data_IF_247105852387
#
_entry.id   IF_247105852387
#
_cell.length_a   1.000
_cell.length_b   1.000
_cell.length_c   1.000
_cell.angle_alpha   90.00
_cell.angle_beta   90.00
_cell.angle_gamma   90.00
#
_symmetry.space_group_name_H-M   'P 1'
#
loop_
_entity.id
_entity.type
_entity.pdbx_description
1 polymer ?
#
# COMPACT_ATOMS: atom_id res chain seq x y z
N UNK A 1 -3.66 1.64 -14.02
CA UNK A 1 -2.59 1.18 -15.24
C UNK A 1 -2.80 -0.10 -15.48
N UNK A 2 -3.50 -1.21 -14.41
CA UNK A 2 -3.79 -2.83 -14.53
C UNK A 2 -4.95 -2.67 -15.88
N UNK A 3 -5.69 -1.94 -15.89
CA UNK A 3 -6.63 -1.77 -16.62
C UNK A 3 -6.87 -1.67 -18.08
N UNK A 4 -6.34 -1.29 -18.84
CA UNK A 4 -6.25 -1.09 -19.96
C UNK A 4 -6.19 -2.38 -20.44
N UNK A 5 -5.08 -2.81 -20.77
CA UNK A 5 -4.38 -4.30 -21.84
C UNK A 5 -5.54 -5.69 -21.00
N UNK A 6 -5.49 -5.33 -19.71
CA UNK A 6 -6.68 -6.58 -19.47
C UNK A 6 -7.83 -6.23 -19.57
N UNK A 7 -8.41 -4.75 -19.93
CA UNK A 7 -9.81 -4.56 -20.12
C UNK A 7 -10.16 -4.87 -21.62
N UNK A 8 -8.98 -4.54 -22.54
CA UNK A 8 -9.52 -4.94 -23.71
C UNK A 8 -9.56 -6.55 -24.43
N UNK A 9 -8.77 -7.27 -23.39
CA UNK A 9 -9.23 -8.67 -23.60
C UNK A 9 -10.60 -8.92 -22.89
N UNK A 10 -10.93 -8.13 -22.09
CA UNK A 10 -12.05 -8.63 -21.33
C UNK A 10 -13.37 -7.78 -21.86
N UNK A 11 -13.56 -7.03 -22.47
CA UNK A 11 -14.31 -6.05 -23.75
C UNK A 11 -14.54 -6.90 -24.56
N UNK A 12 -13.61 -7.80 -25.57
CA UNK A 12 -13.96 -8.57 -26.74
C UNK A 12 -14.94 -9.91 -26.27
N UNK A 13 -14.71 -10.39 -24.88
CA UNK A 13 -15.54 -11.95 -25.06
C UNK A 13 -16.66 -11.85 -24.76
N UNK A 14 -17.16 -10.89 -24.21
CA UNK A 14 -18.80 -10.95 -23.35
C UNK A 14 -19.32 -12.00 -22.16
N UNK A 15 -18.10 -13.04 -22.04
CA UNK A 15 -17.99 -13.66 -21.13
C UNK A 15 -16.78 -14.04 -20.52
N UNK A 16 -16.85 -13.06 -18.83
CA UNK A 16 -15.71 -13.93 -18.55
C UNK A 16 -15.17 -14.89 -17.62
N UNK A 17 -13.65 -15.21 -18.20
CA UNK A 17 -12.91 -16.52 -17.35
C UNK A 17 -13.21 -16.32 -16.45
N UNK A 18 -13.54 -17.91 -15.57
CA UNK A 18 -13.39 -17.96 -14.20
C UNK A 18 -12.24 -17.62 -13.52
N UNK A 19 -10.84 -17.33 -14.17
CA UNK A 19 -9.33 -17.46 -13.60
C UNK A 19 -9.04 -16.20 -14.99
N UNK A 20 -8.75 -15.07 -14.80
CA UNK A 20 -8.10 -14.15 -15.13
C UNK A 20 -6.63 -15.01 -15.65
N UNK A 21 -6.17 -14.67 -17.20
CA UNK A 21 -5.30 -15.75 -17.34
C UNK A 21 -3.57 -14.92 -17.06
N UNK A 22 -3.23 -14.52 -15.50
CA UNK A 22 -1.65 -13.95 -14.86
C UNK A 22 -1.65 -14.31 -14.00
N UNK A 23 0.38 -14.53 -14.34
CA UNK A 23 0.68 -15.11 -12.86
C UNK A 23 1.22 -13.73 -12.33
N UNK A 24 1.92 -14.28 -10.98
CA UNK A 24 2.71 -12.92 -10.24
C UNK A 24 3.89 -12.40 -10.84
N UNK A 25 4.17 -13.23 -12.32
CA UNK A 25 5.31 -12.93 -12.69
C UNK A 25 5.09 -11.73 -13.41
N UNK A 26 4.01 -12.18 -14.89
CA UNK A 26 3.11 -11.53 -15.72
C UNK A 26 2.84 -9.62 -15.04
N UNK A 27 2.18 -10.05 -13.44
CA UNK A 27 1.86 -8.85 -12.85
C UNK A 27 3.29 -8.04 -12.75
N UNK A 28 4.30 -8.42 -12.46
CA UNK A 28 5.59 -7.94 -12.50
C UNK A 28 5.93 -6.89 -14.10
N UNK A 29 5.50 -7.77 -14.84
CA UNK A 29 5.63 -6.84 -16.37
C UNK A 29 5.22 -5.97 -16.75
N UNK A 30 3.60 -5.99 -16.29
CA UNK A 30 2.44 -5.36 -16.59
C UNK A 30 2.30 -4.20 -15.65
N UNK A 31 2.55 -4.12 -14.65
CA UNK A 31 2.76 -2.99 -14.07
C UNK A 31 3.96 -2.16 -14.43
N UNK A 32 4.83 -2.22 -14.28
CA UNK A 32 5.95 -0.97 -14.63
C UNK A 32 5.71 -1.28 -15.95
N UNK A 33 5.31 -1.23 -17.05
CA UNK A 33 5.51 -1.43 -18.51
C UNK A 33 4.10 -0.32 -18.79
N UNK A 34 2.74 -0.45 -18.13
CA UNK A 34 1.63 0.33 -18.06
C UNK A 34 1.93 1.55 -17.04
N UNK A 35 2.55 1.85 -16.10
CA UNK A 35 3.10 2.94 -15.19
C UNK A 35 4.05 4.12 -16.60
N UNK A 36 4.73 3.22 -16.81
CA UNK A 36 6.02 3.85 -18.07
C UNK A 36 5.01 4.53 -19.05
N UNK A 37 3.91 3.98 -20.14
CA UNK A 37 3.18 4.45 -20.67
C UNK A 37 1.94 5.26 -20.55
N UNK A 38 1.81 5.58 -19.30
CA UNK A 38 0.75 6.10 -18.34
C UNK A 38 1.51 7.85 -18.59
N UNK A 39 2.95 7.96 -18.55
CA UNK A 39 3.77 8.82 -18.33
C UNK A 39 4.22 9.69 -19.62
N UNK A 40 4.25 8.70 -20.87
CA UNK A 40 4.47 9.22 -22.09
C UNK A 40 3.24 9.25 -22.63
N UNK A 41 1.81 8.68 -22.66
CA UNK A 41 0.54 9.20 -23.53
C UNK A 41 0.07 9.61 -22.65
N UNK A 42 -0.79 10.56 -22.61
CA UNK A 42 -1.72 11.42 -22.02
C UNK A 42 -3.16 10.39 -21.94
N UNK A 43 -3.89 10.21 -22.98
CA UNK A 43 -5.00 9.40 -23.54
C UNK A 43 -4.84 7.60 -22.78
N UNK A 44 -3.61 7.35 -22.67
CA UNK A 44 -3.83 6.17 -21.99
C UNK A 44 -3.56 6.42 -20.64
N UNK A 45 -2.88 7.66 -19.84
CA UNK A 45 -3.15 7.79 -18.79
C UNK A 45 -4.72 8.24 -18.55
N UNK A 46 -5.65 9.26 -19.04
CA UNK A 46 -7.03 9.48 -18.85
C UNK A 46 -7.64 7.96 -18.81
N UNK A 47 -7.61 7.18 -19.91
CA UNK A 47 -7.94 5.92 -19.70
C UNK A 47 -7.72 4.79 -18.21
N UNK A 48 -6.76 4.84 -17.98
CA UNK A 48 -6.40 4.34 -16.68
C UNK A 48 -6.81 5.00 -15.33
N UNK A 49 -7.19 6.56 -15.34
CA UNK A 49 -7.78 7.23 -14.03
C UNK A 49 -9.26 6.58 -14.33
N UNK A 50 -10.34 7.04 -15.79
CA UNK A 50 -12.03 6.24 -15.91
C UNK A 50 -11.59 5.02 -15.27
N UNK A 51 -10.80 3.62 -16.03
CA UNK A 51 -10.90 2.51 -15.06
C UNK A 51 -10.68 2.40 -13.56
N UNK A 52 -9.80 3.44 -12.91
CA UNK A 52 -9.61 3.71 -11.85
C UNK A 52 -10.90 3.88 -10.87
N UNK A 53 -11.67 4.91 -11.88
CA UNK A 53 -12.91 5.57 -10.99
C UNK A 53 -13.59 4.13 -11.10
N UNK A 54 -14.16 3.84 -12.06
CA UNK A 54 -14.93 2.42 -12.29
C UNK A 54 -14.88 1.54 -11.45
N UNK A 55 -13.54 1.14 -11.39
CA UNK A 55 -13.15 0.17 -10.48
C UNK A 55 -13.92 0.61 -8.79
N UNK A 56 -13.24 1.72 -8.41
CA UNK A 56 -13.96 2.53 -7.22
C UNK A 56 -15.15 2.39 -7.04
N UNK A 57 -15.93 2.56 -8.42
CA UNK A 57 -17.06 2.66 -8.45
C UNK A 57 -18.24 1.53 -8.79
N UNK A 58 -17.67 0.06 -8.34
CA UNK A 58 -18.03 -0.61 -7.80
C UNK A 58 -18.57 -1.92 -9.70
N UNK A 59 -17.72 -1.45 -10.77
CA UNK A 59 -18.03 -1.85 -12.01
C UNK A 59 -17.31 -3.36 -11.88
N UNK A 60 -18.35 -4.72 -11.96
CA UNK A 60 -18.26 -5.72 -11.85
C UNK A 60 -16.96 -6.44 -12.29
N UNK A 61 -16.74 -5.98 -13.36
CA UNK A 61 -15.51 -6.64 -14.17
C UNK A 61 -14.31 -6.26 -13.23
N UNK A 62 -14.17 -4.95 -13.43
CA UNK A 62 -12.65 -4.35 -13.07
C UNK A 62 -12.43 -4.77 -11.20
N UNK A 63 -14.09 -5.32 -10.57
CA UNK A 63 -13.73 -5.69 -9.20
C UNK A 63 -13.33 -7.69 -9.20
N UNK A 64 -13.85 -8.02 -10.15
CA UNK A 64 -13.48 -9.55 -10.07
C UNK A 64 -11.80 -9.46 -10.38
N UNK A 65 -11.29 -8.62 -11.82
CA UNK A 65 -9.96 -8.24 -11.88
C UNK A 65 -9.53 -8.31 -10.49
N UNK A 66 -9.20 -7.05 -9.81
CA UNK A 66 -8.66 -7.07 -8.51
C UNK A 66 -8.67 -7.89 -7.43
N UNK A 67 -9.76 -8.68 -7.19
CA UNK A 67 -9.61 -9.83 -6.78
C UNK A 67 -9.06 -10.72 -7.04
N UNK A 68 -8.91 -11.51 -8.19
CA UNK A 68 -7.71 -12.44 -8.66
C UNK A 68 -6.23 -11.87 -8.73
N UNK A 69 -5.99 -10.78 -8.78
CA UNK A 69 -4.89 -9.92 -8.74
C UNK A 69 -4.66 -9.58 -7.15
N UNK A 70 -5.40 -9.53 -6.21
CA UNK A 70 -5.12 -9.68 -4.92
C UNK A 70 -5.15 -10.87 -4.20
N UNK A 71 -5.69 -12.09 -4.79
CA UNK A 71 -5.83 -13.59 -4.40
C UNK A 71 -4.20 -14.09 -5.27
N UNK A 72 -3.63 -13.64 -6.21
CA UNK A 72 -2.33 -13.85 -6.84
C UNK A 72 -1.48 -13.41 -5.92
N UNK A 73 -1.54 -12.03 -5.45
CA UNK A 73 -0.75 -11.12 -4.88
C UNK A 73 -0.16 -11.69 -3.21
N UNK A 74 -1.53 -12.19 -2.59
CA UNK A 74 -1.20 -12.67 -1.28
C UNK A 74 -0.79 -13.86 -1.14
N UNK A 75 -1.27 -14.94 -2.27
CA UNK A 75 -0.85 -16.02 -2.21
C UNK A 75 0.84 -15.92 -2.25
N UNK A 76 1.43 -14.92 -2.96
CA UNK A 76 2.51 -15.43 -2.92
C UNK A 76 3.39 -14.82 -2.11
N UNK A 77 2.53 -13.63 -1.52
CA UNK A 77 3.20 -12.83 -0.09
C UNK A 77 3.15 -13.87 1.18
N UNK A 78 1.98 -15.11 1.11
CA UNK A 78 1.73 -16.14 2.39
C UNK A 78 3.24 -16.90 2.02
N UNK A 79 3.53 -17.25 0.98
CA UNK A 79 4.41 -18.28 1.24
C UNK A 79 5.79 -17.25 1.44
N UNK A 80 5.89 -16.41 1.09
CA UNK A 80 7.41 -15.78 1.37
C UNK A 80 7.63 -15.21 2.67
N UNK A 81 6.32 -14.77 3.28
CA UNK A 81 6.20 -15.08 5.10
C UNK A 81 6.10 -16.49 5.49
N UNK A 82 5.43 -17.49 5.17
CA UNK A 82 6.22 -18.85 5.71
C UNK A 82 7.51 -19.19 5.38
N UNK A 83 7.87 -18.79 4.55
CA UNK A 83 10.01 -19.04 4.25
C UNK A 83 10.33 -18.37 5.73
N UNK A 84 10.18 -17.12 5.79
CA UNK A 84 10.52 -16.44 6.87
C UNK A 84 9.86 -16.74 8.39
N UNK A 85 9.27 -17.73 8.41
CA UNK A 85 8.35 -18.69 9.46
C UNK A 85 7.41 -17.31 10.30
N UNK A 86 6.80 -16.42 9.39
CA UNK A 86 6.01 -15.77 9.79
C UNK A 86 4.92 -15.37 9.58
N UNK A 87 3.27 -15.50 10.31
CA UNK A 87 2.24 -15.72 9.96
C UNK A 87 1.52 -14.59 10.58
N UNK A 88 -0.11 -14.30 9.85
CA UNK A 88 -0.79 -13.03 10.39
C UNK A 88 -2.01 -13.83 10.25
N UNK A 89 -3.28 -12.86 11.88
CA UNK A 89 -4.21 -13.58 11.39
C UNK A 89 -5.37 -12.67 10.78
N UNK A 90 -5.42 -11.87 10.32
CA UNK A 90 -5.92 -10.96 9.20
C UNK A 90 -5.09 -10.55 8.30
N UNK A 91 -5.64 -10.43 6.89
CA UNK A 91 -5.08 -10.07 5.42
C UNK A 91 -5.63 -8.95 5.23
N UNK A 92 -5.60 -7.97 5.18
CA UNK A 92 -6.53 -7.02 4.96
C UNK A 92 -5.60 -5.47 3.81
N UNK A 93 -6.17 -5.25 3.43
CA UNK A 93 -5.71 -4.47 1.98
C UNK A 93 -6.38 -2.87 2.77
N UNK A 94 -5.48 -2.09 1.39
CA UNK A 94 -6.45 -0.28 1.59
C UNK A 94 -7.25 -0.67 1.12
N UNK A 95 -7.72 -1.57 0.24
CA UNK A 95 -9.35 -1.29 -0.32
C UNK A 95 -10.65 -2.26 0.89
N UNK A 96 -10.43 -2.28 2.02
CA UNK A 96 -11.11 -2.48 2.88
C UNK A 96 -11.42 -1.76 3.87
N UNK A 97 -10.40 -0.44 3.51
CA UNK A 97 -10.87 0.96 4.52
C UNK A 97 -11.63 1.45 3.57
N UNK A 98 -12.30 1.50 2.39
CA UNK A 98 -13.40 2.19 1.73
C UNK A 98 -14.69 2.50 2.00
N UNK A 99 -15.07 1.37 3.01
CA UNK A 99 -16.81 1.34 3.44
C UNK A 99 -16.57 2.74 4.91
N UNK A 100 -15.59 2.55 4.97
CA UNK A 100 -15.35 3.84 6.60
C UNK A 100 -15.01 5.10 6.01
N UNK A 101 -14.34 5.35 4.27
CA UNK A 101 -13.86 6.88 4.31
C UNK A 101 -15.18 7.65 3.93
N UNK A 102 -16.39 7.39 3.94
CA UNK A 102 -17.23 8.85 3.66
C UNK A 102 -18.13 9.28 5.04
N UNK A 103 -18.33 8.59 6.03
CA UNK A 103 -18.31 8.73 7.41
C UNK A 103 -17.51 9.56 8.23
N UNK A 104 -16.06 9.36 7.66
CA UNK A 104 -15.41 9.87 8.19
C UNK A 104 -14.68 10.96 7.68
N UNK A 105 -14.66 11.21 7.00
CA UNK A 105 -14.76 12.22 6.01
C UNK A 105 -15.76 13.11 7.05
N UNK A 106 -17.21 13.28 6.25
CA UNK A 106 -18.38 14.22 6.73
C UNK A 106 -18.09 13.86 7.95
N UNK A 107 -17.92 13.23 9.06
CA UNK A 107 -17.76 13.69 10.72
C UNK A 107 -16.49 14.57 10.90
N UNK A 108 -15.12 14.65 10.28
CA UNK A 108 -14.41 15.93 10.01
C UNK A 108 -14.64 16.96 9.49
N UNK A 109 -15.85 17.33 8.48
CA UNK A 109 -16.37 18.29 8.02
C UNK A 109 -17.50 18.76 9.57
N UNK A 110 -18.23 18.04 9.81
CA UNK A 110 -19.31 18.93 10.60
C UNK A 110 -18.58 19.05 12.20
N UNK A 111 -17.87 18.34 12.48
CA UNK A 111 -17.15 18.54 13.70
C UNK A 111 -15.63 20.08 13.71
N UNK A 112 -15.95 20.43 12.16
CA UNK A 112 -15.10 21.99 11.96
C UNK A 112 -13.27 21.70 11.99
N UNK A 113 -13.27 20.43 11.80
CA UNK A 113 -12.16 19.80 11.41
C UNK A 113 -10.91 19.91 10.06
N UNK A 114 -11.89 19.82 9.17
CA UNK A 114 -11.84 20.15 8.03
C UNK A 114 -11.75 20.79 7.41
N UNK A 115 -11.11 21.29 6.54
CA UNK A 115 -11.54 22.83 6.07
C UNK A 115 -10.65 22.82 4.00
N UNK A 116 -10.92 23.49 3.37
CA UNK A 116 -10.64 23.74 2.02
C UNK A 116 -9.59 24.55 2.17
N UNK A 117 -8.05 24.09 1.50
CA UNK A 117 -6.97 24.37 1.06
C UNK A 117 -6.56 24.15 -0.23
N UNK A 118 -6.61 25.26 -1.06
CA UNK A 118 -5.70 25.34 -2.46
C UNK A 118 -7.04 23.99 -3.21
N UNK A 119 -7.96 24.03 -3.05
CA UNK A 119 -8.70 23.19 -3.34
C UNK A 119 -9.03 21.41 -2.65
N UNK A 120 -7.81 21.43 -2.14
CA UNK A 120 -8.03 20.27 -1.26
C UNK A 120 -8.83 19.92 0.25
N UNK A 121 -9.35 19.28 0.86
CA UNK A 121 -10.36 18.88 2.35
C UNK A 121 -8.27 18.47 3.25
N UNK A 122 -8.06 19.27 3.49
CA UNK A 122 -7.04 19.49 4.80
C UNK A 122 -7.49 19.19 6.32
N UNK A 123 -6.61 18.75 7.29
CA UNK A 123 -6.35 18.63 8.68
C UNK A 123 -5.37 19.22 8.93
N UNK A 124 -5.36 20.65 9.89
CA UNK A 124 -4.18 21.56 10.49
C UNK A 124 -3.59 20.23 11.34
N UNK A 125 -2.57 20.11 11.41
CA UNK A 125 -1.90 19.09 12.38
C UNK A 125 -0.65 19.48 12.93
N UNK A 126 -0.09 20.90 12.55
CA UNK A 126 0.99 21.45 13.56
C UNK A 126 0.63 21.81 14.69
N UNK A 127 1.72 21.69 15.43
CA UNK A 127 1.21 21.63 16.83
C UNK A 127 2.80 23.29 17.27
N UNK A 128 2.69 23.48 18.46
CA UNK A 128 3.09 25.07 18.73
C UNK A 128 4.75 24.15 18.86
N UNK A 129 5.29 22.81 19.58
CA UNK A 129 6.22 22.94 19.29
C UNK A 129 7.30 21.82 18.33
N UNK A 130 6.50 22.50 17.09
CA UNK A 130 7.24 22.24 16.15
C UNK A 130 8.17 23.02 15.83
N UNK A 131 9.45 21.97 15.43
CA UNK A 131 11.00 22.83 15.13
C UNK A 131 10.89 23.09 13.58
N UNK A 132 10.35 22.27 12.73
CA UNK A 132 10.03 22.53 11.46
C UNK A 132 8.61 22.27 10.96
N UNK A 133 8.11 23.05 9.48
CA UNK A 133 7.08 23.33 9.21
C UNK A 133 6.58 21.68 8.85
N UNK A 134 5.56 21.80 9.67
CA UNK A 134 4.45 20.16 9.23
C UNK A 134 3.32 21.01 8.29
N UNK A 135 3.27 20.00 7.05
CA UNK A 135 2.24 20.59 6.17
C UNK A 135 0.51 20.06 7.03
N UNK A 136 -0.32 20.62 6.49
CA UNK A 136 -1.58 20.01 6.75
C UNK A 136 -1.82 18.25 6.59
N UNK A 137 -2.38 17.67 6.97
CA UNK A 137 -2.86 16.54 6.32
C UNK A 137 -3.90 16.32 5.62
N UNK A 138 -3.76 16.28 4.40
CA UNK A 138 -4.81 15.85 3.23
C UNK A 138 -5.83 15.05 3.05
N UNK A 139 -6.81 15.11 3.32
CA UNK A 139 -7.92 14.26 3.44
C UNK A 139 -8.66 13.68 2.47
N UNK A 140 -8.87 14.72 1.14
CA UNK A 140 -9.19 14.69 -0.20
C UNK A 140 -8.68 15.25 -1.22
N UNK A 141 -8.48 14.98 -2.37
CA UNK A 141 -7.51 15.47 -3.12
C UNK A 141 -8.79 16.62 -3.52
N UNK A 142 -8.28 17.89 -4.62
CA UNK A 142 -9.22 18.70 -5.10
C UNK A 142 -10.18 18.19 -5.88
N UNK A 143 -10.17 17.03 -6.59
CA UNK A 143 -10.96 16.58 -7.55
C UNK A 143 -11.93 15.59 -6.80
N UNK A 144 -11.89 15.27 -5.17
CA UNK A 144 -12.42 14.30 -4.24
C UNK A 144 -12.12 13.10 -4.20
N UNK A 145 -10.79 13.02 -4.88
CA UNK A 145 -10.49 11.33 -4.70
C UNK A 145 -9.40 11.32 -3.36
N UNK A 146 -9.80 9.84 -2.87
CA UNK A 146 -9.50 8.85 -1.93
C UNK A 146 -7.50 9.43 -2.25
N UNK A 147 -6.43 9.19 -1.29
CA UNK A 147 -5.53 9.33 -1.06
C UNK A 147 -4.69 8.63 0.06
N UNK A 148 -3.56 7.76 -0.08
CA UNK A 148 -3.21 7.36 1.28
C UNK A 148 -3.40 7.55 2.50
N UNK A 149 -3.14 9.01 2.75
CA UNK A 149 -3.69 9.57 4.45
C UNK A 149 -5.34 9.31 4.54
N UNK A 150 -6.15 9.37 3.74
CA UNK A 150 -7.71 8.50 3.73
C UNK A 150 -7.63 7.51 4.26
N UNK A 151 -6.89 6.42 3.57
CA UNK A 151 -7.18 5.10 3.85
C UNK A 151 -6.42 4.49 4.62
N UNK A 152 -5.41 5.02 5.13
CA UNK A 152 -4.36 4.73 6.45
C UNK A 152 -5.39 5.72 7.85
N UNK A 153 -6.47 6.73 7.31
CA UNK A 153 -6.70 6.99 8.78
C UNK A 153 -8.57 6.43 9.03
N UNK A 154 -9.14 5.61 7.47
CA UNK A 154 -10.00 4.89 7.52
C UNK A 154 -9.95 3.54 8.15
N UNK A 155 -8.97 3.19 8.03
CA UNK A 155 -7.84 1.82 8.63
C UNK A 155 -7.97 2.22 10.18
N UNK A 156 -7.31 3.19 10.77
CA UNK A 156 -7.85 3.73 12.23
C UNK A 156 -9.10 3.21 12.67
N UNK A 157 -9.75 4.25 11.89
CA UNK A 157 -11.41 4.09 12.30
C UNK A 157 -11.57 2.63 12.42
N UNK A 158 -11.87 1.59 11.32
CA UNK A 158 -12.13 0.13 11.38
C UNK A 158 -11.38 -0.52 12.48
N UNK A 159 -9.97 -0.41 12.59
CA UNK A 159 -9.42 -1.22 13.73
C UNK A 159 -10.09 -0.64 15.00
N UNK A 160 -10.24 0.58 15.71
CA UNK A 160 -10.61 1.09 16.58
C UNK A 160 -12.14 0.93 16.64
N UNK A 161 -13.14 0.92 15.88
CA UNK A 161 -14.29 -0.10 15.56
C UNK A 161 -14.45 -1.64 15.92
N UNK A 162 -14.01 -2.41 15.75
CA UNK A 162 -13.54 -3.31 15.17
C UNK A 162 -12.51 -4.68 16.51
N UNK A 163 -11.50 -3.88 17.01
CA UNK A 163 -11.04 -3.95 17.96
C UNK A 163 -10.73 -3.60 19.06
N UNK A 164 -10.83 -2.38 19.52
CA UNK A 164 -10.74 -1.16 20.48
C UNK A 164 -9.15 -1.35 20.86
N UNK A 165 -8.37 -1.48 20.35
CA UNK A 165 -6.57 -1.65 20.47
C UNK A 165 -5.83 -0.58 21.92
N UNK A 166 -5.23 -1.07 22.20
CA UNK A 166 -4.41 -0.29 23.45
C UNK A 166 -3.54 0.47 22.67
N UNK A 167 -3.47 -0.13 21.68
CA UNK A 167 -1.66 0.10 20.97
C UNK A 167 -2.38 -0.20 18.92
N UNK A 168 -1.48 1.02 18.52
CA UNK A 168 -1.40 0.20 16.84
C UNK A 168 0.47 0.64 16.51
N UNK A 169 0.89 -0.28 15.79
CA UNK A 169 1.62 -0.22 15.74
C UNK A 169 1.92 -0.16 13.93
N UNK A 170 2.88 1.03 13.41
CA UNK A 170 3.18 0.66 11.90
C UNK A 170 4.33 0.42 11.50
N UNK A 171 4.80 -0.72 11.09
CA UNK A 171 6.48 -1.15 10.85
C UNK A 171 6.49 -0.95 8.88
N UNK A 172 6.97 0.56 8.69
CA UNK A 172 6.98 0.50 7.62
C UNK A 172 8.06 1.45 7.50
N UNK A 173 8.62 1.85 6.09
CA UNK A 173 10.15 2.29 5.82
C UNK A 173 10.25 3.66 6.27
N UNK A 174 11.23 4.23 6.74
CA UNK A 174 11.59 5.31 7.96
C UNK A 174 11.39 6.39 7.27
N UNK A 175 11.88 6.38 5.74
CA UNK A 175 11.59 7.57 4.94
C UNK A 175 9.86 8.20 5.07
N UNK A 176 9.03 7.39 5.66
CA UNK A 176 7.29 7.65 5.61
C UNK A 176 7.54 8.41 7.35
N UNK A 177 8.28 8.41 8.48
CA UNK A 177 8.08 9.06 8.89
C UNK A 177 7.19 10.54 9.44
N UNK A 178 7.82 11.61 8.98
CA UNK A 178 7.04 12.67 8.38
C UNK A 178 5.32 12.42 7.95
N UNK A 179 4.74 11.62 7.09
CA UNK A 179 3.75 10.83 6.67
C UNK A 179 2.80 10.29 8.02
N UNK A 180 3.52 9.71 8.64
CA UNK A 180 2.77 9.32 9.95
C UNK A 180 2.53 10.10 11.01
N UNK A 181 3.22 10.79 10.96
CA UNK A 181 3.42 12.14 11.58
C UNK A 181 2.17 12.98 11.71
N UNK A 182 1.62 12.92 10.40
CA UNK A 182 0.66 13.91 10.11
C UNK A 182 -0.44 13.27 10.29
N UNK A 183 -0.26 11.53 9.52
CA UNK A 183 -2.05 10.98 10.60
C UNK A 183 -2.29 10.72 11.34
N UNK A 184 -0.86 10.46 12.65
CA UNK A 184 -1.06 10.34 13.79
C UNK A 184 -2.12 11.11 14.21
N UNK A 185 -0.96 12.60 13.83
CA UNK A 185 -1.92 14.12 15.10
C UNK A 185 -2.77 13.97 14.14
N UNK A 186 -3.29 13.87 13.10
CA UNK A 186 -4.64 13.87 12.34
C UNK A 186 -5.71 13.11 12.77
N UNK A 187 -5.32 12.01 13.33
CA UNK A 187 -6.28 10.57 14.26
C UNK A 187 -6.93 11.07 15.64
N UNK A 188 -5.47 11.66 16.34
CA UNK A 188 -5.88 12.36 17.52
C UNK A 188 -6.61 13.53 17.29
N UNK A 189 -6.18 14.39 17.12
CA UNK A 189 -6.93 15.60 16.60
C UNK A 189 -8.60 15.50 16.21
N UNK A 190 -8.69 14.69 15.26
CA UNK A 190 -9.95 14.37 15.08
C UNK A 190 -11.01 13.90 15.44
N UNK A 191 -10.25 12.79 16.74
CA UNK A 191 -10.77 11.77 17.70
C UNK A 191 -11.16 10.85 16.85
N UNK A 192 -10.49 9.84 15.55
CA UNK A 192 -10.43 8.77 15.24
C UNK A 192 -9.74 7.67 16.18
N UNK A 193 -8.97 7.79 17.50
CA UNK A 193 -8.63 7.01 18.34
C UNK A 193 -8.96 7.34 19.86
N UNK A 194 -9.13 6.98 20.70
CA UNK A 194 -8.94 6.95 22.25
C UNK A 194 -7.72 7.26 22.59
N UNK A 195 -8.16 8.35 23.85
CA UNK A 195 -6.80 8.83 24.25
C UNK A 195 -5.98 8.24 24.94
N UNK A 196 -6.15 6.92 25.35
CA UNK A 196 -5.46 5.71 25.67
C UNK A 196 -5.03 4.71 24.67
N UNK A 197 -4.99 4.89 23.50
CA UNK A 197 -4.93 4.08 22.25
C UNK A 197 -3.43 4.65 22.02
N UNK A 198 -2.39 4.04 21.96
CA UNK A 198 -0.93 4.63 21.87
C UNK A 198 -1.11 4.14 19.93
N UNK A 199 -0.45 5.42 19.62
CA UNK A 199 -0.34 4.88 17.64
C UNK A 199 1.60 5.24 17.93
N UNK A 200 2.49 3.79 17.17
CA UNK A 200 3.52 4.20 17.37
C UNK A 200 3.81 3.92 15.88
N UNK A 201 5.25 4.74 15.45
CA UNK A 201 6.00 4.05 14.44
C UNK A 201 6.88 3.51 14.31
N UNK A 202 7.25 1.98 13.85
CA UNK A 202 8.53 1.40 13.47
C UNK A 202 9.22 1.65 12.17
N UNK A 203 10.13 2.61 12.16
CA UNK A 203 10.83 2.85 10.94
C UNK A 203 11.70 1.75 10.20
N UNK A 204 11.76 0.86 9.51
CA UNK A 204 12.71 0.18 9.25
C UNK A 204 13.76 0.58 7.92
N UNK A 205 15.27 0.44 8.09
CA UNK A 205 16.21 0.67 6.90
C UNK A 205 15.44 0.85 5.27
N UNK A 206 16.16 1.14 4.21
CA UNK A 206 16.05 0.83 2.89
C UNK A 206 16.41 -0.38 2.54
N UNK A 207 15.97 -1.51 2.25
CA UNK A 207 17.27 -2.14 1.16
C UNK A 207 17.85 -1.62 -0.15
N UNK A 208 19.17 -1.86 0.31
CA UNK A 208 19.73 -1.41 -1.34
C UNK A 208 20.33 -1.86 -2.07
N UNK A 209 20.42 -1.82 -3.39
CA UNK A 209 21.30 -2.53 -4.06
C UNK A 209 22.67 -2.10 -4.48
N UNK A 210 23.45 -2.81 -4.74
CA UNK A 210 24.98 -3.14 -5.00
C UNK A 210 25.86 -1.71 -5.46
N UNK A 211 25.10 -0.89 -6.09
CA UNK A 211 24.77 0.61 -6.51
C UNK A 211 24.48 1.42 -4.80
N UNK A 212 24.19 0.93 -4.25
CA UNK A 212 24.06 1.60 -2.71
C UNK A 212 23.07 2.66 -2.78
N UNK A 213 21.78 2.34 -3.77
CA UNK A 213 20.68 3.06 -4.07
C UNK A 213 19.40 1.92 -3.68
N UNK A 214 18.40 2.51 -3.42
CA UNK A 214 17.52 1.92 -2.77
C UNK A 214 16.36 1.32 -3.90
N UNK A 215 15.92 0.28 -4.15
CA UNK A 215 15.09 -0.74 -4.68
C UNK A 215 13.95 -0.07 -5.09
N UNK A 216 13.55 0.30 -6.58
CA UNK A 216 12.31 1.15 -6.78
C UNK A 216 11.55 -0.15 -7.71
N UNK A 217 10.34 -0.71 -6.82
CA UNK A 217 9.24 -1.40 -7.75
C UNK A 217 8.78 -1.04 -9.27
N UNK A 218 9.01 0.59 -9.05
CA UNK A 218 8.30 0.94 -10.44
C UNK A 218 9.19 0.90 -11.74
N UNK A 219 10.29 0.97 -11.41
CA UNK A 219 11.67 1.17 -12.68
C UNK A 219 12.06 -0.14 -13.15
N UNK A 220 10.99 -1.36 -12.15
CA UNK A 220 11.25 -2.97 -12.79
C UNK A 220 12.90 -3.27 -12.04
N UNK A 221 13.10 -4.83 -12.42
CA UNK A 221 14.55 -5.25 -12.20
C UNK A 221 14.56 -5.19 -10.07
N UNK A 222 13.27 -5.58 -9.58
CA UNK A 222 13.61 -5.42 -8.07
C UNK A 222 14.02 -6.89 -8.01
N UNK A 223 14.89 -7.56 -7.26
CA UNK A 223 14.56 -8.75 -6.58
C UNK A 223 14.15 -9.11 -5.68
N UNK A 224 13.29 -9.99 -5.76
CA UNK A 224 12.01 -10.87 -5.36
C UNK A 224 12.80 -11.31 -3.97
N UNK A 225 11.96 -11.06 -2.92
CA UNK A 225 12.44 -11.45 -1.63
C UNK A 225 12.41 -13.22 -1.94
N UNK A 226 12.19 -13.71 -2.08
CA UNK A 226 12.34 -14.89 -2.96
C UNK A 226 13.49 -16.14 -3.28
N UNK A 227 13.89 -14.86 -4.39
CA UNK A 227 15.49 -15.31 -5.00
C UNK A 227 16.52 -14.80 -3.82
N UNK A 228 15.93 -13.71 -2.93
CA UNK A 228 17.02 -12.98 -2.10
C UNK A 228 17.26 -14.40 -0.53
N UNK A 229 16.71 -14.80 -0.32
CA UNK A 229 16.34 -15.97 0.81
C UNK A 229 17.11 -16.99 0.18
N UNK A 230 16.71 -17.49 -1.41
CA UNK A 230 17.36 -18.73 -1.98
C UNK A 230 19.23 -18.54 -1.50
N UNK A 231 19.44 -17.40 -2.15
CA UNK A 231 21.05 -16.51 -2.24
C UNK A 231 21.61 -16.88 -1.14
N UNK A 232 20.79 -16.61 0.20
CA UNK A 232 21.21 -16.08 1.35
C UNK A 232 21.58 -17.65 1.78
N UNK A 233 20.54 -18.59 1.73
CA UNK A 233 20.18 -19.96 1.88
C UNK A 233 21.81 -20.81 1.95
N UNK A 234 21.62 -20.86 -0.06
CA UNK A 234 22.89 -21.37 -0.54
C UNK A 234 24.16 -20.93 -0.19
N UNK A 235 24.28 -19.49 -0.21
CA UNK A 235 25.89 -18.99 0.48
C UNK A 235 26.09 -19.73 1.76
N UNK A 236 25.32 -19.35 3.10
CA UNK A 236 25.27 -19.75 3.94
C UNK A 236 25.47 -21.44 4.10
N UNK A 237 24.64 -22.38 3.56
CA UNK A 237 24.79 -24.10 3.08
C UNK A 237 26.49 -23.93 2.68
N UNK A 238 26.94 -23.00 2.14
CA UNK A 238 28.51 -23.42 1.15
C UNK A 238 29.76 -23.69 2.37
N UNK A 239 29.37 -22.16 3.25
CA UNK A 239 30.19 -21.55 4.49
C UNK A 239 29.79 -22.38 5.66
N UNK A 240 29.16 -23.30 5.67
CA UNK A 240 28.56 -24.48 6.75
C UNK A 240 29.47 -25.61 6.59
N UNK A 241 29.43 -26.19 4.94
CA UNK A 241 29.98 -27.47 3.99
C UNK A 241 31.72 -27.16 4.51
N UNK A 242 32.29 -26.13 4.09
CA UNK A 242 34.05 -25.49 4.21
C UNK A 242 33.90 -25.75 5.68
N UNK A 243 33.34 -25.15 6.11
CA UNK A 243 33.27 -25.00 7.93
C UNK A 243 33.69 -26.37 9.06
N UNK A 244 32.85 -27.40 7.86
CA UNK A 244 33.18 -28.69 8.38
C UNK A 244 33.83 -29.68 7.64
N UNK A 245 34.16 -29.37 6.64
CA UNK A 245 35.67 -29.86 6.21
C UNK A 245 36.44 -29.50 6.57
N UNK A 246 37.34 -28.48 7.67
CA UNK A 246 38.33 -27.72 8.31
C UNK A 246 38.27 -28.28 9.69
N UNK A 247 37.26 -28.84 10.29
CA UNK A 247 37.20 -29.41 11.46
C UNK A 247 37.53 -30.83 11.28
N UNK A 248 37.21 -32.02 10.05
CA UNK A 248 38.02 -32.67 10.21
C UNK A 248 39.11 -33.16 9.46
N UNK A 249 40.19 -32.74 9.94
CA UNK A 249 41.51 -32.11 9.90
C UNK A 249 41.94 -32.28 10.64
#
# INVERSE_FOLDING_TARGET
ALSSAASDVYKRQGEYPVEPPFTISELEEIYPTASGKSKEDAAYKEAAMQATYELQHGRRGYQALLSHILNVSVTDLKKNYANLNVSFELWKGESDAQPYIPDMVQKMKDDGYAYISDGALVVDVKEETDTKEIPPCMILKSDGASLYNTTDLATIVWRMKDYHPDKIIYVVDKRQELYFTQVFRCARKTHLVDDDTELQFLGFGTMNGKDGKPFKTREGGVMRLENLIADIDEEMFHKIVENRSVKDQ
#
